data_IF_134170746618
#
_entry.id   IF_134170746618
#
_cell.length_a   1.000
_cell.length_b   1.000
_cell.length_c   1.000
_cell.angle_alpha   90.00
_cell.angle_beta   90.00
_cell.angle_gamma   90.00
#
_symmetry.space_group_name_H-M   'P 1'
#
loop_
_entity.id
_entity.type
_entity.pdbx_description
1 polymer ?
#
# COMPACT_ATOMS: atom_id res chain seq x y z
N UNK A 1 -2.81 8.99 7.49
CA UNK A 1 -2.37 8.02 8.72
C UNK A 1 -3.74 7.66 10.06
N UNK A 2 -4.46 6.84 9.85
CA UNK A 2 -5.68 6.51 10.64
C UNK A 2 -4.84 7.39 12.26
N UNK A 3 -5.93 8.00 12.24
CA UNK A 3 -6.11 8.86 14.11
C UNK A 3 -6.67 7.73 14.65
N UNK A 4 -6.44 7.26 16.07
CA UNK A 4 -7.19 6.94 16.64
C UNK A 4 -7.42 7.71 18.41
N UNK A 5 -8.49 7.95 18.46
CA UNK A 5 -8.30 9.04 19.72
C UNK A 5 -7.74 10.26 19.84
N UNK A 6 -7.63 10.67 18.60
CA UNK A 6 -7.20 12.22 18.56
C UNK A 6 -5.35 11.85 18.15
N UNK A 7 -4.85 10.89 18.44
CA UNK A 7 -3.28 10.43 18.61
C UNK A 7 -3.04 10.02 17.17
N UNK A 8 -2.25 10.00 16.18
CA UNK A 8 -1.83 9.28 15.49
C UNK A 8 -1.27 7.78 15.91
N UNK A 9 -2.33 6.49 14.95
CA UNK A 9 -1.71 5.31 15.39
C UNK A 9 -0.42 4.79 15.29
N UNK A 10 0.22 5.53 14.67
CA UNK A 10 1.94 5.11 14.94
C UNK A 10 2.52 5.57 15.94
N UNK A 11 1.80 6.64 16.69
CA UNK A 11 2.41 6.89 18.30
C UNK A 11 2.60 5.80 18.87
N UNK A 12 1.43 5.25 19.15
CA UNK A 12 0.90 4.35 20.25
C UNK A 12 1.84 2.74 19.60
N UNK A 13 1.49 2.03 18.67
CA UNK A 13 2.91 1.17 18.01
C UNK A 13 4.62 1.37 18.34
N UNK A 14 4.56 2.94 18.27
CA UNK A 14 5.73 2.42 18.67
C UNK A 14 6.54 2.75 20.29
N UNK A 15 5.71 3.02 21.22
CA UNK A 15 5.15 2.71 22.29
C UNK A 15 5.45 1.42 23.18
N UNK A 16 5.12 0.40 22.20
CA UNK A 16 4.62 -0.87 22.64
C UNK A 16 3.20 -1.33 22.70
N UNK A 17 2.24 -0.27 22.62
CA UNK A 17 0.80 -0.95 22.85
C UNK A 17 0.33 -0.65 21.42
N UNK A 18 -0.35 -2.32 22.04
CA UNK A 18 -0.96 -2.97 20.73
C UNK A 18 -2.30 -1.94 20.56
N UNK A 19 -2.54 -1.25 19.14
CA UNK A 19 -3.81 -0.43 19.01
C UNK A 19 -4.43 -2.03 18.12
N UNK A 20 -5.54 -2.35 18.24
CA UNK A 20 -6.12 -2.91 17.84
C UNK A 20 -7.04 -2.08 17.02
N UNK A 21 -6.84 -2.01 15.42
CA UNK A 21 -7.51 -0.93 14.27
C UNK A 21 -8.90 -1.70 14.01
N UNK A 22 -9.61 -1.06 13.80
CA UNK A 22 -11.25 -1.73 14.07
C UNK A 22 -11.06 -2.09 12.27
N UNK A 23 -11.61 -3.38 11.57
CA UNK A 23 -11.15 -3.14 10.47
C UNK A 23 -11.91 -2.14 9.52
N UNK A 24 -11.58 -1.67 8.40
CA UNK A 24 -12.28 -0.65 7.15
C UNK A 24 -13.06 -1.83 6.17
N UNK A 25 -13.95 -1.67 5.87
CA UNK A 25 -14.29 -2.74 4.85
C UNK A 25 -13.83 -2.05 3.56
N UNK A 26 -13.43 -2.69 2.28
CA UNK A 26 -12.62 -2.66 1.06
C UNK A 26 -12.86 -3.06 0.09
N UNK A 27 -12.97 -2.67 -1.07
CA UNK A 27 -13.22 -3.70 -2.50
C UNK A 27 -12.20 -3.50 -2.92
N UNK A 28 -11.75 -5.36 -3.70
CA UNK A 28 -10.99 -5.25 -4.16
C UNK A 28 -11.67 -5.70 -5.80
N UNK A 29 -11.03 -5.22 -7.02
CA UNK A 29 -11.86 -4.81 -8.50
C UNK A 29 -11.16 -5.95 -8.67
N UNK A 30 -10.00 -6.02 -9.05
CA UNK A 30 -8.81 -6.67 -9.79
C UNK A 30 -7.82 -6.90 -8.58
N UNK A 31 -6.98 -8.31 -9.22
CA UNK A 31 -6.33 -9.37 -8.39
C UNK A 31 -5.47 -9.95 -9.16
N UNK A 32 -4.04 -9.99 -9.65
CA UNK A 32 -3.79 -10.96 -10.52
C UNK A 32 -2.25 -10.81 -9.74
N UNK A 33 -1.71 -12.30 -9.18
CA UNK A 33 -0.77 -13.10 -8.93
C UNK A 33 0.28 -13.63 -9.49
N UNK A 34 1.37 -13.38 -9.33
CA UNK A 34 2.86 -14.05 -9.68
C UNK A 34 3.29 -14.64 -8.57
N UNK A 35 3.54 -15.94 -8.52
CA UNK A 35 4.16 -16.81 -8.15
C UNK A 35 5.69 -17.55 -8.14
N UNK A 36 5.60 -17.43 -9.66
CA UNK A 36 7.31 -17.78 -10.74
C UNK A 36 8.25 -17.57 -9.67
N UNK A 37 8.64 -17.27 -8.95
CA UNK A 37 9.94 -16.74 -7.99
C UNK A 37 9.49 -16.74 -6.52
N UNK A 38 9.05 -17.95 -6.28
CA UNK A 38 8.99 -17.93 -4.36
C UNK A 38 10.38 -18.58 -3.74
N UNK A 39 10.70 -17.69 -2.78
CA UNK A 39 9.38 -17.36 -1.53
C UNK A 39 8.63 -16.01 -1.74
N UNK A 40 9.56 -15.25 -3.02
CA UNK A 40 8.71 -13.81 -3.49
C UNK A 40 7.32 -14.15 -4.26
N UNK A 41 6.24 -13.56 -3.80
CA UNK A 41 4.92 -13.07 -4.72
C UNK A 41 4.71 -11.89 -4.92
N UNK A 42 4.40 -12.02 -6.17
CA UNK A 42 4.02 -10.54 -6.97
C UNK A 42 2.92 -10.43 -7.22
N UNK A 43 1.96 -9.49 -7.07
CA UNK A 43 0.70 -9.24 -7.32
C UNK A 43 0.68 -7.53 -7.70
N UNK A 44 -0.81 -8.03 -8.47
CA UNK A 44 -0.95 -6.24 -8.92
C UNK A 44 -2.75 -6.63 -8.87
N UNK A 45 -2.93 -5.23 -8.31
CA UNK A 45 -4.22 -5.06 -7.43
C UNK A 45 -4.71 -3.73 -7.84
N UNK A 46 -6.22 -3.38 -8.25
CA UNK A 46 -6.78 -2.68 -8.37
C UNK A 46 -8.11 -2.71 -7.30
N UNK A 47 -8.26 -1.55 -6.20
CA UNK A 47 -8.95 -1.74 -5.17
C UNK A 47 -9.29 -0.19 -4.73
N UNK A 48 -10.56 0.00 -3.40
CA UNK A 48 -10.95 0.79 -3.70
C UNK A 48 -9.70 1.65 -2.55
N UNK A 49 -10.43 2.94 -2.05
CA UNK A 49 -9.78 3.60 -1.45
C UNK A 49 -9.40 3.00 -0.05
N UNK A 50 -8.18 3.55 1.02
CA UNK A 50 -8.44 2.93 2.11
C UNK A 50 -7.77 1.57 2.00
N UNK A 51 -7.15 0.95 1.80
CA UNK A 51 -7.29 -0.29 1.18
C UNK A 51 -5.17 -0.26 1.27
N UNK A 52 -4.88 -1.33 2.91
CA UNK A 52 -3.52 -1.75 3.55
C UNK A 52 -2.89 -2.53 2.59
N UNK A 53 -2.34 -2.26 1.59
CA UNK A 53 -1.42 -3.29 0.99
C UNK A 53 -0.54 -3.92 1.73
N UNK A 54 -0.09 -3.46 2.80
CA UNK A 54 0.80 -4.12 3.62
C UNK A 54 0.18 -4.70 4.90
N UNK A 55 -1.10 -4.60 5.26
CA UNK A 55 -2.18 -5.53 6.24
C UNK A 55 -2.74 -6.83 4.76
N UNK A 56 -3.04 -6.39 3.84
CA UNK A 56 -2.99 -7.49 3.01
C UNK A 56 -2.09 -8.35 2.76
N UNK A 57 -0.69 -8.01 2.69
CA UNK A 57 0.40 -9.10 2.39
C UNK A 57 0.41 -10.02 3.81
N UNK A 58 0.29 -9.34 4.93
CA UNK A 58 0.05 -10.22 6.14
C UNK A 58 -0.80 -11.16 6.08
N UNK A 59 -1.56 -10.70 5.60
CA UNK A 59 -2.90 -11.45 6.03
C UNK A 59 -2.87 -12.65 4.80
N UNK A 60 -3.11 -12.46 3.67
CA UNK A 60 -2.25 -13.53 2.64
C UNK A 60 -1.14 -14.82 3.43
N UNK A 61 0.02 -14.03 3.66
CA UNK A 61 0.86 -15.06 4.69
C UNK A 61 0.12 -15.90 5.87
N UNK A 62 -0.36 -14.80 6.58
CA UNK A 62 -1.30 -15.79 7.76
C UNK A 62 -2.24 -16.68 7.33
N UNK A 63 -2.80 -16.65 5.48
CA UNK A 63 -4.17 -17.33 5.25
C UNK A 63 -3.30 -18.87 4.66
N UNK A 64 -1.98 -18.44 4.00
CA UNK A 64 -1.36 -19.72 3.93
C UNK A 64 -0.14 -20.52 4.76
N UNK A 65 -0.43 -19.99 6.13
CA UNK A 65 0.21 -20.62 7.52
C UNK A 65 1.38 -20.33 7.44
N UNK A 66 1.71 -19.03 7.00
CA UNK A 66 3.14 -18.55 6.69
C UNK A 66 2.89 -17.17 7.09
N UNK A 67 4.29 -16.48 6.96
CA UNK A 67 4.56 -14.95 7.48
C UNK A 67 4.77 -14.53 5.91
N UNK A 68 4.03 -13.25 5.96
CA UNK A 68 4.39 -12.56 4.89
C UNK A 68 4.25 -10.86 5.64
N UNK A 69 5.34 -10.29 4.41
CA UNK A 69 5.52 -8.52 4.59
C UNK A 69 5.77 -8.29 3.23
N UNK A 70 5.15 -7.30 2.92
CA UNK A 70 5.71 -6.04 1.59
C UNK A 70 7.31 -5.83 1.75
N UNK A 71 8.23 -6.71 0.75
CA UNK A 71 9.38 -5.68 0.35
C UNK A 71 9.03 -4.23 -0.61
N UNK A 72 8.16 -4.64 -1.30
CA UNK A 72 8.24 -3.41 -2.29
C UNK A 72 6.63 -2.90 -2.78
N UNK A 73 6.47 -1.60 -2.81
CA UNK A 73 5.12 -1.19 -3.41
C UNK A 73 5.96 -0.06 -4.28
N UNK A 74 4.90 -0.47 -5.82
CA UNK A 74 4.63 0.63 -6.59
C UNK A 74 3.45 1.09 -6.99
N UNK A 75 2.62 2.61 -6.26
CA UNK A 75 1.38 2.83 -6.95
C UNK A 75 1.67 3.02 -8.04
N UNK A 76 0.51 2.24 -9.97
CA UNK A 76 0.77 2.93 -10.80
C UNK A 76 -0.60 3.54 -11.53
N UNK A 77 -1.21 3.93 -10.13
CA UNK A 77 -2.64 4.57 -10.98
C UNK A 77 -3.32 4.90 -9.44
N UNK A 78 -3.44 6.16 -9.82
CA UNK A 78 -4.87 6.91 -8.55
C UNK A 78 -6.18 7.24 -9.81
N UNK A 79 -7.48 6.34 -9.70
CA UNK A 79 -8.79 7.19 -10.44
C UNK A 79 -8.06 6.84 -12.16
N UNK A 80 -8.29 8.02 -13.02
CA UNK A 80 -8.17 8.68 -14.30
C UNK A 80 -5.98 8.46 -14.36
N UNK A 81 -5.60 8.45 -13.16
CA UNK A 81 -4.15 9.42 -13.79
C UNK A 81 -3.08 8.25 -13.49
N UNK A 82 -2.69 8.18 -14.27
CA UNK A 82 -1.69 7.49 -14.26
C UNK A 82 -0.06 7.04 -13.86
N UNK A 83 0.76 6.48 -13.40
CA UNK A 83 2.52 7.28 -13.16
C UNK A 83 2.65 7.01 -14.24
N UNK A 84 2.38 6.17 -15.14
CA UNK A 84 2.78 6.37 -16.67
C UNK A 84 3.13 8.29 -17.32
N UNK A 85 2.46 8.98 -16.95
CA UNK A 85 2.22 9.91 -17.51
C UNK A 85 2.48 11.14 -16.18
N UNK A 86 3.05 10.48 -15.15
CA UNK A 86 3.74 11.73 -14.07
C UNK A 86 5.41 11.93 -14.52
N UNK A 87 4.99 13.14 -14.36
CA UNK A 87 6.57 13.39 -14.10
C UNK A 87 7.46 13.09 -13.04
N UNK A 88 9.02 12.86 -13.17
CA UNK A 88 9.94 13.08 -12.00
C UNK A 88 10.11 14.21 -11.39
N UNK A 89 10.61 14.36 -10.15
CA UNK A 89 10.67 15.49 -9.38
C UNK A 89 11.81 16.79 -10.53
N UNK A 90 12.74 15.74 -11.07
CA UNK A 90 13.82 16.86 -11.85
C UNK A 90 13.42 17.67 -13.32
N UNK A 91 11.96 16.82 -13.61
CA UNK A 91 11.41 17.13 -15.17
C UNK A 91 10.46 18.26 -14.69
N UNK A 92 9.68 17.83 -13.59
CA UNK A 92 8.44 18.89 -13.12
C UNK A 92 10.05 20.53 -12.28
N UNK A 93 10.60 20.05 -11.85
CA UNK A 93 11.75 21.87 -11.70
C UNK A 93 12.27 22.03 -13.06
N UNK A 94 12.52 21.28 -13.81
CA UNK A 94 12.85 22.27 -14.77
C UNK A 94 11.39 23.16 -16.10
N UNK A 95 10.40 22.29 -15.65
CA UNK A 95 9.62 23.01 -16.41
C UNK A 95 8.72 23.96 -15.67
N UNK A 96 9.05 24.16 -14.31
CA UNK A 96 9.07 25.47 -13.49
C UNK A 96 9.95 26.71 -13.53
N UNK A 97 11.32 26.21 -13.93
CA UNK A 97 12.31 26.93 -13.96
C UNK A 97 12.01 27.64 -15.30
N UNK A 98 11.76 27.43 -16.09
CA UNK A 98 11.61 27.68 -17.47
C UNK A 98 10.63 28.23 -18.14
N UNK A 99 9.58 28.35 -16.81
CA UNK A 99 8.07 29.27 -17.37
C UNK A 99 8.24 30.66 -16.72
#
# INVERSE_FOLDING_TARGET
AKKVSGQRAYNAARKGDLIVLPPNKVQVYDFEVDCSELPEVNFRISCSKGTYIRALARDLGSAVNSGGHLIQLRRTKIGGFSVEDALTIDEMVEQISHM
#
